data_IF_803469266395
#
_entry.id   IF_803469266395
#
_cell.length_a   1.000
_cell.length_b   1.000
_cell.length_c   1.000
_cell.angle_alpha   90.00
_cell.angle_beta   90.00
_cell.angle_gamma   90.00
#
_symmetry.space_group_name_H-M   'P 1'
#
loop_
_entity.id
_entity.type
_entity.pdbx_description
1 polymer ?
#
# COMPACT_ATOMS: atom_id res chain seq x y z
N UNK A 1 -28.17 -14.67 4.76
CA UNK A 1 -27.89 -13.56 6.21
C UNK A 1 -26.81 -14.36 7.28
N UNK A 2 -27.45 -15.24 7.52
CA UNK A 2 -26.20 -15.98 8.68
C UNK A 2 -24.96 -16.06 8.56
N UNK A 3 -24.68 -16.84 7.01
CA UNK A 3 -22.85 -16.68 6.23
C UNK A 3 -22.52 -15.28 6.71
N UNK A 4 -23.39 -14.32 5.91
CA UNK A 4 -22.31 -12.94 6.07
C UNK A 4 -21.96 -12.85 7.89
N UNK A 5 -23.12 -12.65 8.31
CA UNK A 5 -22.56 -12.06 9.54
C UNK A 5 -22.08 -13.11 10.31
N UNK A 6 -22.11 -14.40 10.47
CA UNK A 6 -20.72 -14.74 11.03
C UNK A 6 -19.21 -14.62 10.47
N UNK A 7 -18.86 -14.39 9.08
CA UNK A 7 -17.69 -13.83 8.79
C UNK A 7 -17.53 -12.39 9.24
N UNK A 8 -18.21 -11.54 8.86
CA UNK A 8 -17.80 -10.49 9.89
C UNK A 8 -17.33 -10.65 11.24
N UNK A 9 -18.34 -11.66 12.40
CA UNK A 9 -17.63 -11.47 13.81
C UNK A 9 -16.68 -12.24 13.88
N UNK A 10 -16.39 -13.14 12.96
CA UNK A 10 -14.42 -13.05 12.55
C UNK A 10 -13.65 -12.52 12.22
N UNK A 11 -13.52 -11.39 11.01
CA UNK A 11 -13.11 -10.48 10.84
C UNK A 11 -12.91 -9.41 11.98
N UNK A 12 -13.89 -8.72 12.73
CA UNK A 12 -13.97 -8.11 13.75
C UNK A 12 -12.99 -8.62 15.25
N UNK A 13 -13.28 -10.14 15.33
CA UNK A 13 -12.63 -10.98 16.07
C UNK A 13 -11.02 -10.88 15.83
N UNK A 14 -10.70 -10.79 14.75
CA UNK A 14 -9.24 -11.54 14.08
C UNK A 14 -8.78 -9.84 14.20
N UNK A 15 -9.45 -9.04 13.66
CA UNK A 15 -9.17 -7.61 13.69
C UNK A 15 -8.60 -7.11 14.69
N UNK A 16 -9.46 -7.52 15.92
CA UNK A 16 -9.69 -6.57 17.22
C UNK A 16 -8.14 -7.48 17.89
N UNK A 17 -7.70 -8.62 17.88
CA UNK A 17 -7.03 -9.30 18.10
C UNK A 17 -5.29 -8.93 17.81
N UNK A 18 -5.11 -8.80 16.91
CA UNK A 18 -4.56 -7.99 15.55
C UNK A 18 -4.08 -6.63 15.89
N UNK A 19 -5.28 -5.72 16.39
CA UNK A 19 -4.85 -4.69 17.12
C UNK A 19 -4.11 -4.77 18.33
N UNK A 20 -4.50 -5.68 18.98
CA UNK A 20 -4.15 -6.02 20.25
C UNK A 20 -2.33 -5.94 20.35
N UNK A 21 -2.37 -7.36 19.88
CA UNK A 21 -0.76 -8.20 19.80
C UNK A 21 -0.12 -6.56 18.93
N UNK A 22 -0.15 -5.97 18.26
CA UNK A 22 0.07 -4.50 17.37
C UNK A 22 0.66 -3.91 18.54
N UNK A 23 -0.62 -3.20 19.36
CA UNK A 23 -0.02 -2.01 19.96
C UNK A 23 0.42 -2.16 21.44
N UNK A 24 1.31 -3.55 21.49
CA UNK A 24 2.01 -3.99 22.25
C UNK A 24 3.67 -3.55 22.30
N UNK A 25 3.75 -3.21 20.59
CA UNK A 25 4.90 -3.33 20.05
C UNK A 25 4.76 -2.07 19.73
N UNK A 26 4.49 -1.32 20.11
CA UNK A 26 4.44 0.44 20.16
C UNK A 26 5.57 1.33 19.57
N UNK A 27 6.39 0.34 19.74
CA UNK A 27 7.97 1.02 19.46
C UNK A 27 8.62 0.92 17.84
N UNK A 28 7.89 -0.25 17.11
CA UNK A 28 8.11 -0.39 15.49
C UNK A 28 7.57 0.93 15.18
N UNK A 29 6.25 0.59 15.84
CA UNK A 29 5.04 1.64 14.89
C UNK A 29 5.62 3.16 14.86
N UNK A 30 6.40 3.55 15.87
CA UNK A 30 6.97 5.33 16.42
C UNK A 30 8.05 5.15 15.03
N UNK A 31 8.78 4.17 14.71
CA UNK A 31 9.92 4.46 13.83
C UNK A 31 9.06 4.23 12.31
N UNK A 32 8.43 3.60 12.33
CA UNK A 32 7.58 3.57 11.04
C UNK A 32 7.03 5.20 10.70
N UNK A 33 6.37 5.94 11.35
CA UNK A 33 6.04 7.35 11.24
C UNK A 33 7.19 7.95 10.67
N UNK A 34 8.39 7.61 10.67
CA UNK A 34 9.71 8.41 9.84
C UNK A 34 9.83 8.00 8.61
N UNK A 35 9.63 6.74 8.32
CA UNK A 35 9.55 6.50 6.92
C UNK A 35 9.50 7.13 5.96
N UNK A 36 8.22 7.53 5.82
CA UNK A 36 7.41 7.95 4.75
C UNK A 36 7.37 9.82 4.54
N UNK A 37 7.60 10.37 5.26
CA UNK A 37 8.24 11.77 5.62
C UNK A 37 10.19 11.55 4.75
N UNK A 38 10.66 10.94 5.52
CA UNK A 38 11.97 10.56 4.55
C UNK A 38 12.03 10.51 3.32
N UNK A 39 11.35 9.33 3.27
CA UNK A 39 10.60 9.06 1.14
C UNK A 39 10.57 10.28 1.15
N UNK A 40 9.77 10.99 1.56
CA UNK A 40 8.62 12.26 0.82
C UNK A 40 9.75 12.87 0.89
N UNK A 41 11.14 13.47 1.56
CA UNK A 41 11.86 14.43 1.43
C UNK A 41 13.17 13.82 0.09
N UNK A 42 13.08 13.04 0.02
CA UNK A 42 13.68 12.50 -0.94
C UNK A 42 13.65 12.96 -2.25
N UNK A 43 12.40 12.59 -2.36
CA UNK A 43 11.75 12.54 -3.87
C UNK A 43 11.46 14.00 -3.89
N UNK A 44 11.08 15.05 -2.90
CA UNK A 44 11.16 16.40 -2.87
C UNK A 44 12.50 16.96 -3.38
N UNK A 45 13.74 16.72 -3.07
CA UNK A 45 14.61 17.24 -3.69
C UNK A 45 15.01 16.46 -4.81
N UNK A 46 14.87 15.65 -5.21
CA UNK A 46 14.96 14.95 -6.60
C UNK A 46 14.53 15.53 -7.57
N UNK A 47 13.04 15.49 -7.31
CA UNK A 47 11.93 16.03 -8.00
C UNK A 47 12.21 18.07 -8.46
N UNK A 48 12.74 18.74 -6.95
CA UNK A 48 13.30 20.13 -7.16
C UNK A 48 13.91 20.39 -7.95
N UNK A 49 14.98 19.18 -8.18
CA UNK A 49 16.14 19.23 -8.72
C UNK A 49 16.16 18.88 -10.71
N UNK A 50 15.40 18.41 -10.40
CA UNK A 50 14.98 17.76 -11.95
C UNK A 50 14.01 19.35 -12.55
N UNK A 51 13.10 19.36 -12.09
CA UNK A 51 12.30 20.69 -12.24
C UNK A 51 13.34 21.87 -12.93
N UNK A 52 14.44 22.26 -11.46
CA UNK A 52 14.91 23.12 -12.03
C UNK A 52 14.13 24.85 -11.96
N UNK A 53 14.49 25.21 -13.43
CA UNK A 53 13.69 26.39 -13.95
C UNK A 53 12.17 26.10 -15.01
N UNK A 54 12.48 24.62 -14.86
CA UNK A 54 11.10 24.45 -16.02
C UNK A 54 9.95 24.33 -15.07
N UNK A 55 8.94 25.01 -15.69
CA UNK A 55 7.36 25.36 -15.15
C UNK A 55 6.63 23.85 -15.44
N UNK A 56 6.97 23.32 -16.32
CA UNK A 56 6.01 21.77 -16.69
C UNK A 56 7.16 21.25 -17.60
N UNK A 57 6.48 19.89 -16.46
CA UNK A 57 7.21 18.46 -16.95
C UNK A 57 6.37 17.44 -17.57
N UNK A 58 5.62 16.76 -18.50
CA UNK A 58 4.81 16.25 -19.04
C UNK A 58 3.47 16.48 -18.57
N UNK A 59 3.44 17.73 -18.70
CA UNK A 59 1.57 18.23 -17.66
C UNK A 59 1.81 18.33 -16.91
N UNK A 60 2.56 18.22 -15.99
CA UNK A 60 2.89 18.37 -14.31
C UNK A 60 3.63 19.53 -13.69
N UNK A 61 3.03 19.96 -12.89
CA UNK A 61 4.36 21.10 -12.76
C UNK A 61 4.70 20.79 -11.18
N UNK A 62 5.87 21.40 -10.55
CA UNK A 62 6.41 20.83 -9.42
C UNK A 62 5.12 20.69 -8.49
N UNK A 63 4.19 21.71 -7.71
CA UNK A 63 3.64 21.37 -7.02
C UNK A 63 2.57 20.43 -7.03
N UNK A 64 1.67 19.99 -8.44
CA UNK A 64 1.76 19.00 -8.45
C UNK A 64 2.22 17.66 -8.20
N UNK A 65 3.63 17.20 -8.56
CA UNK A 65 4.54 16.51 -8.75
C UNK A 65 4.80 16.26 -7.18
N UNK A 66 5.04 17.23 -6.39
CA UNK A 66 4.84 17.19 -4.91
C UNK A 66 3.86 16.73 -3.88
N UNK A 67 2.65 17.30 -4.41
CA UNK A 67 0.99 16.66 -4.02
C UNK A 67 0.86 14.94 -4.35
N UNK A 68 1.23 14.82 -5.46
CA UNK A 68 1.52 13.29 -6.27
C UNK A 68 2.29 12.35 -4.88
N UNK A 69 3.21 12.59 -5.19
CA UNK A 69 4.47 12.07 -4.13
C UNK A 69 3.76 12.11 -2.47
N UNK A 70 3.46 12.99 -1.85
CA UNK A 70 2.71 12.92 -0.65
C UNK A 70 1.20 12.18 -0.37
N UNK A 71 0.65 12.21 -1.59
CA UNK A 71 -0.56 11.11 -1.86
C UNK A 71 -0.15 9.89 -1.93
N UNK A 72 1.14 9.41 -2.52
CA UNK A 72 1.68 7.71 -2.83
C UNK A 72 2.06 7.51 -1.61
N UNK A 73 2.77 8.56 -0.92
CA UNK A 73 3.22 7.79 0.80
C UNK A 73 1.74 7.48 1.29
N UNK A 74 1.10 8.48 1.43
CA UNK A 74 -0.44 8.42 2.23
C UNK A 74 -1.06 6.87 1.79
N UNK A 75 -0.96 6.84 0.54
CA UNK A 75 -1.66 5.42 0.04
C UNK A 75 -1.03 4.59 0.49
N UNK A 76 0.37 4.46 0.50
CA UNK A 76 1.35 3.31 0.34
C UNK A 76 1.07 2.46 2.50
N UNK A 77 0.92 3.71 2.75
CA UNK A 77 0.82 3.50 4.43
C UNK A 77 -0.46 2.52 4.44
N UNK A 78 -1.74 3.04 3.47
CA UNK A 78 -3.00 2.00 3.54
C UNK A 78 -3.11 1.04 2.71
N UNK A 79 -2.61 0.56 1.83
CA UNK A 79 -2.18 -0.07 0.97
C UNK A 79 -1.15 -1.32 1.56
N UNK A 80 -0.23 -0.87 1.94
CA UNK A 80 1.60 -1.37 2.64
C UNK A 80 0.74 -3.25 2.93
N UNK A 81 1.28 -4.62 2.82
CA UNK A 81 1.53 -5.69 2.72
C UNK A 81 2.38 -6.71 3.32
N UNK A 82 2.47 -7.60 3.93
CA UNK A 82 3.20 -8.76 4.34
C UNK A 82 2.94 -10.14 4.67
N UNK A 83 1.53 -10.45 4.02
CA UNK A 83 1.23 -11.03 3.60
C UNK A 83 1.95 -12.19 3.26
N UNK A 84 2.76 -12.06 2.50
CA UNK A 84 3.64 -12.70 1.50
C UNK A 84 4.50 -13.92 2.80
N UNK A 85 5.20 -12.66 3.38
CA UNK A 85 6.06 -13.23 4.76
C UNK A 85 5.37 -13.65 5.55
N UNK A 86 4.32 -13.62 6.22
CA UNK A 86 3.18 -14.17 7.02
C UNK A 86 2.83 -15.83 6.78
N UNK A 87 2.67 -15.78 5.52
CA UNK A 87 2.26 -17.48 5.07
C UNK A 87 3.79 -18.20 4.85
N UNK A 88 4.49 -17.27 4.01
CA UNK A 88 6.30 -17.80 4.38
C UNK A 88 6.73 -18.27 5.86
N UNK A 89 6.31 -17.52 6.67
CA UNK A 89 7.06 -18.24 8.13
C UNK A 89 6.38 -19.25 8.46
N UNK A 90 4.48 -18.87 8.60
CA UNK A 90 3.82 -20.29 8.53
C UNK A 90 4.09 -21.89 7.96
N UNK A 91 4.63 -21.71 6.36
CA UNK A 91 4.92 -22.47 6.06
C UNK A 91 6.39 -23.57 6.37
N UNK A 92 7.43 -22.22 6.20
CA UNK A 92 8.47 -22.79 7.03
C UNK A 92 8.61 -23.12 8.61
N UNK A 93 7.81 -22.97 9.60
CA UNK A 93 7.86 -23.55 10.97
C UNK A 93 6.61 -24.57 10.88
N UNK A 94 5.77 -25.10 9.68
CA UNK A 94 5.00 -25.92 9.98
C UNK A 94 3.61 -25.51 10.64
N UNK A 95 3.76 -24.59 10.78
CA UNK A 95 2.64 -23.69 11.82
C UNK A 95 1.06 -23.63 11.20
N UNK A 96 1.43 -23.57 9.53
CA UNK A 96 0.51 -23.73 8.46
C UNK A 96 -0.55 -24.61 8.84
N UNK A 97 -0.34 -25.71 9.27
CA UNK A 97 -0.65 -27.36 9.71
C UNK A 97 -2.06 -27.08 10.64
N UNK A 98 -2.04 -26.01 11.30
CA UNK A 98 -2.78 -25.39 12.26
C UNK A 98 -4.28 -24.51 11.56
N UNK A 99 -3.82 -24.07 10.56
CA UNK A 99 -5.18 -23.90 9.94
C UNK A 99 -5.67 -24.82 9.18
N UNK A 100 -5.10 -26.02 9.08
CA UNK A 100 -5.97 -27.18 7.79
C UNK A 100 -6.81 -27.90 9.08
N UNK A 101 -7.14 -27.35 10.56
CA UNK A 101 -7.29 -27.97 11.23
C UNK A 101 -8.84 -26.70 12.12
N UNK A 102 -8.32 -25.53 11.28
CA UNK A 102 -9.45 -24.58 11.71
C UNK A 102 -10.83 -24.41 10.50
N UNK A 103 -11.73 -23.97 11.09
CA UNK A 103 -13.21 -24.04 10.20
C UNK A 103 -12.78 -22.48 9.34
N UNK A 104 -12.29 -22.22 9.00
CA UNK A 104 -11.88 -20.95 8.54
C UNK A 104 -10.52 -21.04 7.70
N UNK A 105 -10.67 -20.40 6.23
CA UNK A 105 -10.00 -20.74 5.04
C UNK A 105 -8.93 -19.53 5.60
N UNK A 106 -7.54 -19.57 5.59
CA UNK A 106 -6.56 -19.11 5.90
C UNK A 106 -6.27 -17.73 4.98
N UNK A 107 -6.70 -17.59 3.44
CA UNK A 107 -6.95 -16.20 3.16
C UNK A 107 -7.89 -15.32 3.61
N UNK A 108 -8.89 -15.71 4.45
CA UNK A 108 -10.20 -14.52 5.10
C UNK A 108 -9.52 -14.42 6.46
N UNK A 109 -9.05 -15.25 7.23
CA UNK A 109 -8.17 -14.69 8.66
C UNK A 109 -7.05 -14.49 7.71
N UNK A 110 -6.61 -14.01 6.80
CA UNK A 110 -4.79 -13.30 6.62
C UNK A 110 -5.60 -11.57 6.28
N UNK A 111 -6.66 -11.80 5.46
CA UNK A 111 -7.25 -10.80 5.23
C UNK A 111 -7.91 -10.02 6.44
N UNK A 112 -8.19 -10.29 7.96
CA UNK A 112 -8.81 -9.87 8.75
C UNK A 112 -7.71 -9.16 9.64
N UNK A 113 -6.50 -10.38 9.39
CA UNK A 113 -5.52 -9.69 9.95
C UNK A 113 -5.21 -8.47 9.46
N UNK A 114 -4.85 -8.17 8.56
CA UNK A 114 -4.30 -7.30 7.61
C UNK A 114 -5.42 -6.45 7.78
N UNK A 115 -6.74 -5.96 7.43
CA UNK A 115 -7.82 -4.94 8.34
C UNK A 115 -7.36 -4.27 9.47
N UNK A 116 -7.20 -5.34 10.47
CA UNK A 116 -6.83 -5.27 11.98
C UNK A 116 -5.54 -4.29 12.16
N UNK A 117 -4.48 -4.88 11.36
CA UNK A 117 -3.34 -4.09 11.19
C UNK A 117 -3.07 -2.41 10.59
N UNK A 118 -3.78 -2.67 9.50
CA UNK A 118 -4.45 -1.15 8.84
C UNK A 118 -5.23 0.19 9.76
N UNK A 119 -5.91 -0.63 10.73
CA UNK A 119 -6.48 0.52 11.50
C UNK A 119 -5.55 1.14 12.52
N UNK A 120 -4.75 0.05 12.55
CA UNK A 120 -3.40 0.83 13.35
C UNK A 120 -2.71 1.71 12.69
N UNK A 121 -2.12 1.17 11.61
CA UNK A 121 -1.77 1.81 10.23
C UNK A 121 -1.90 3.51 10.34
N UNK A 122 -3.81 3.57 10.40
CA UNK A 122 -3.81 4.59 10.09
C UNK A 122 -4.22 5.55 11.05
N UNK A 123 -3.65 5.10 12.22
CA UNK A 123 -3.61 5.79 13.77
C UNK A 123 -2.29 6.90 13.68
N UNK A 124 -1.27 5.65 13.49
CA UNK A 124 0.13 5.85 14.04
C UNK A 124 0.98 6.00 12.95
N UNK A 125 0.65 5.46 11.49
CA UNK A 125 1.49 6.01 10.17
C UNK A 125 1.00 6.98 9.52
N UNK A 126 -0.36 6.69 9.26
CA UNK A 126 -1.05 7.38 8.26
C UNK A 126 -1.32 9.33 8.76
N UNK A 127 -2.38 9.17 9.94
CA UNK A 127 -2.59 10.40 10.66
C UNK A 127 -1.39 11.34 10.91
N UNK A 128 -0.36 10.92 12.24
CA UNK A 128 0.66 11.12 11.70
C UNK A 128 1.24 12.08 10.66
N UNK A 129 1.83 11.23 9.74
CA UNK A 129 2.41 11.82 8.35
C UNK A 129 1.34 12.57 7.93
N UNK A 130 0.08 12.50 7.62
CA UNK A 130 -0.51 13.27 6.95
C UNK A 130 -0.74 15.05 7.77
N UNK A 131 -0.73 14.87 9.23
CA UNK A 131 -0.09 16.24 9.96
C UNK A 131 1.43 16.63 9.12
N UNK A 132 1.92 15.94 9.38
CA UNK A 132 3.87 16.35 8.89
C UNK A 132 3.02 17.00 7.80
N UNK A 133 2.58 16.56 6.71
CA UNK A 133 2.87 17.00 5.25
C UNK A 133 2.27 18.56 5.25
N UNK A 134 0.70 18.28 6.08
CA UNK A 134 0.45 19.82 5.86
C UNK A 134 0.45 21.13 6.39
N UNK A 135 1.29 20.71 7.62
CA UNK A 135 1.71 21.85 8.72
C UNK A 135 2.89 21.87 8.69
N UNK A 136 3.90 20.91 8.27
CA UNK A 136 5.79 21.39 8.05
C UNK A 136 5.53 21.67 6.31
N UNK A 137 5.18 20.50 5.70
CA UNK A 137 4.97 20.77 3.92
C UNK A 137 4.07 22.10 3.88
N UNK A 138 3.82 22.06 4.38
CA UNK A 138 1.80 23.00 3.46
C UNK A 138 1.42 22.42 2.27
N UNK A 139 1.48 21.26 1.94
CA UNK A 139 0.74 20.66 1.30
C UNK A 139 -0.77 20.37 1.46
N UNK A 140 -1.59 20.64 0.38
CA UNK A 140 -2.73 20.47 0.73
C UNK A 140 -3.16 18.76 0.11
N UNK A 141 -3.15 17.73 0.97
CA UNK A 141 -3.61 16.54 0.94
C UNK A 141 -4.70 16.51 0.92
N UNK A 142 -6.24 17.28 0.24
CA UNK A 142 -7.71 16.89 0.31
C UNK A 142 -8.19 16.44 -0.57
N UNK A 143 -8.18 14.96 -1.03
CA UNK A 143 -8.54 14.16 -1.70
C UNK A 143 -10.19 14.96 -2.71
N UNK A 144 -9.78 15.21 -4.08
CA UNK A 144 -10.20 16.27 -4.93
C UNK A 144 -11.70 15.24 -4.86
N UNK A 145 -11.88 14.02 -4.62
CA UNK A 145 -13.70 13.19 -4.93
C UNK A 145 -13.26 12.24 -3.59
N UNK A 146 -13.23 12.37 -2.41
CA UNK A 146 -13.84 11.82 -1.26
C UNK A 146 -14.14 9.97 -1.76
N UNK A 147 -15.75 10.13 -2.05
CA UNK A 147 -16.17 8.84 -2.63
C UNK A 147 -15.17 7.99 -3.30
N UNK A 148 -14.80 8.73 -4.95
CA UNK A 148 -14.49 7.64 -5.65
C UNK A 148 -12.78 7.10 -5.01
N UNK A 149 -11.96 8.05 -4.05
CA UNK A 149 -10.95 7.95 -3.78
C UNK A 149 -11.01 6.74 -2.52
N UNK A 150 -12.07 7.09 -1.73
CA UNK A 150 -12.33 5.72 -0.58
C UNK A 150 -12.20 4.33 -1.58
N UNK A 151 -12.82 4.16 -2.67
CA UNK A 151 -13.57 3.29 -3.28
C UNK A 151 -12.00 2.20 -4.16
N UNK A 152 -11.26 3.48 -4.75
CA UNK A 152 -9.67 2.88 -5.34
C UNK A 152 -8.61 2.59 -4.26
N UNK A 153 -8.99 3.28 -2.95
CA UNK A 153 -8.04 2.70 -1.81
C UNK A 153 -8.13 1.81 -1.72
N UNK A 154 -9.61 1.16 -1.36
CA UNK A 154 -10.07 -0.20 -0.63
C UNK A 154 -9.22 -0.87 -1.74
N UNK A 155 -10.04 -0.96 -3.25
CA UNK A 155 -9.59 -2.32 -4.28
C UNK A 155 -8.36 -2.18 -4.61
N UNK A 156 -7.56 -1.00 -4.39
CA UNK A 156 -5.75 -1.06 -4.38
C UNK A 156 -5.24 -1.68 -2.50
N UNK A 157 -6.24 -1.62 -2.06
CA UNK A 157 -5.47 -2.60 -0.79
C UNK A 157 -5.70 -3.98 -0.89
N UNK A 158 -6.89 -4.55 -1.62
CA UNK A 158 -7.15 -5.51 -2.02
C UNK A 158 -6.53 -6.31 -2.86
N UNK A 159 -5.94 -5.39 -4.10
CA UNK A 159 -5.45 -5.96 -4.94
C UNK A 159 -3.65 -6.37 -4.41
N UNK A 160 -3.32 -5.54 -3.79
CA UNK A 160 -2.00 -5.58 -2.94
C UNK A 160 -2.33 -6.58 -2.00
N UNK A 161 -3.03 -7.21 -1.24
CA UNK A 161 -3.15 -8.21 -0.39
C UNK A 161 -3.13 -9.54 -1.55
N UNK A 162 -3.84 -9.51 -2.37
CA UNK A 162 -3.85 -10.87 -3.38
C UNK A 162 -3.15 -10.86 -4.10
N UNK A 163 -1.84 -10.34 -4.06
CA UNK A 163 -0.64 -10.22 -5.50
C UNK A 163 -0.03 -10.71 -4.15
N UNK A 164 0.60 -10.13 -2.94
CA UNK A 164 1.07 -10.53 -1.88
C UNK A 164 1.11 -11.91 -1.27
N UNK A 165 -0.33 -12.21 -1.40
CA UNK A 165 -0.69 -13.21 -0.48
C UNK A 165 -0.52 -14.80 -1.83
N UNK A 166 -0.57 -14.57 -2.95
CA UNK A 166 -0.26 -15.49 -4.23
C UNK A 166 1.51 -15.48 -4.67
N UNK A 167 2.41 -14.17 -3.87
CA UNK A 167 3.47 -14.87 -3.71
C UNK A 167 3.62 -15.26 -2.60
N UNK A 168 3.24 -15.24 -1.26
CA UNK A 168 3.39 -15.89 0.02
C UNK A 168 3.22 -17.72 -0.47
N UNK A 169 2.07 -17.80 -1.45
CA UNK A 169 2.20 -19.17 -1.56
C UNK A 169 2.95 -19.65 -2.69
N UNK A 170 4.01 -18.76 -3.02
CA UNK A 170 5.21 -19.90 -3.53
C UNK A 170 5.66 -20.45 -2.46
N UNK A 171 5.65 -20.51 -1.41
CA UNK A 171 6.47 -21.02 -0.20
C UNK A 171 6.02 -22.31 -0.28
N UNK A 172 4.97 -22.60 -0.60
CA UNK A 172 4.26 -24.38 -0.17
C UNK A 172 5.66 -25.16 -1.47
N UNK A 173 6.26 -24.56 -2.24
CA UNK A 173 7.20 -25.07 -3.90
C UNK A 173 8.42 -24.88 -3.41
N UNK A 174 8.61 -23.54 -2.70
CA UNK A 174 10.32 -23.13 -2.79
C UNK A 174 10.79 -22.97 -1.69
N UNK A 175 10.27 -23.12 -0.55
CA UNK A 175 10.52 -23.40 1.23
C UNK A 175 10.59 -21.45 1.34
N UNK A 176 11.15 -21.07 0.24
CA UNK A 176 11.55 -19.22 0.65
C UNK A 176 11.26 -18.73 -0.73
N UNK A 177 10.23 -17.81 -0.53
CA UNK A 177 9.94 -17.01 -1.59
C UNK A 177 10.58 -14.98 -1.85
N UNK A 178 11.46 -15.25 -0.23
CA UNK A 178 12.11 -13.74 -0.56
C UNK A 178 12.69 -13.48 -1.42
N UNK A 179 13.28 -14.63 -2.70
CA UNK A 179 13.82 -13.72 -4.12
C UNK A 179 12.87 -13.33 -4.80
N UNK A 180 11.31 -14.27 -5.45
CA UNK A 180 10.83 -13.62 -6.02
C UNK A 180 10.01 -12.70 -5.33
N UNK A 181 9.88 -11.62 -3.72
CA UNK A 181 9.29 -10.90 -3.49
C UNK A 181 10.10 -9.60 -3.73
N UNK A 182 11.26 -10.08 -3.74
CA UNK A 182 12.51 -9.09 -3.78
C UNK A 182 12.44 -8.33 -5.64
N UNK A 183 12.05 -9.28 -6.30
CA UNK A 183 12.02 -8.96 -7.94
C UNK A 183 10.59 -8.33 -8.00
N UNK A 184 9.45 -8.75 -7.06
CA UNK A 184 8.28 -8.31 -7.59
C UNK A 184 8.38 -6.69 -6.58
N UNK A 185 8.98 -6.53 -5.32
CA UNK A 185 9.05 -4.88 -5.26
C UNK A 185 9.84 -4.31 -5.77
N UNK A 186 11.09 -4.91 -6.49
CA UNK A 186 11.43 -3.48 -7.48
C UNK A 186 10.84 -3.21 -8.85
N UNK A 187 10.03 -4.51 -9.22
CA UNK A 187 8.70 -4.20 -10.44
C UNK A 187 7.77 -3.53 -10.17
N UNK A 188 7.31 -3.34 -8.54
CA UNK A 188 6.20 -2.50 -8.40
C UNK A 188 6.79 -1.45 -8.05
N UNK A 189 8.13 -0.99 -7.25
CA UNK A 189 8.63 0.12 -7.36
C UNK A 189 8.51 1.01 -8.29
N UNK A 190 9.03 0.24 -9.43
CA UNK A 190 8.90 1.22 -10.60
C UNK A 190 7.63 1.33 -11.23
N UNK A 191 6.89 0.03 -11.87
CA UNK A 191 5.40 0.59 -12.20
C UNK A 191 4.35 0.68 -11.59
N UNK A 192 4.34 0.58 -10.53
CA UNK A 192 3.15 0.95 -9.80
C UNK A 192 3.11 2.91 -9.81
N UNK A 193 4.18 3.74 -10.00
CA UNK A 193 4.11 4.49 -10.10
C UNK A 193 4.87 5.33 -8.42
N UNK A 194 5.32 4.82 -7.64
CA UNK A 194 6.14 4.68 -6.47
C UNK A 194 7.27 5.89 -6.70
N UNK A 195 8.11 5.47 -7.47
CA UNK A 195 9.46 5.65 -7.53
C UNK A 195 9.28 6.76 -8.70
N UNK A 196 8.31 7.09 -9.79
CA UNK A 196 8.45 7.32 -11.11
C UNK A 196 7.09 7.69 -11.32
N UNK A 197 6.37 8.79 -11.53
CA UNK A 197 4.54 8.57 -12.24
C UNK A 197 4.95 7.81 -12.94
N UNK A 198 3.82 7.39 -13.83
CA UNK A 198 3.71 6.51 -14.94
C UNK A 198 3.82 7.61 -16.09
N UNK A 199 3.23 8.84 -16.13
CA UNK A 199 3.18 9.56 -17.56
C UNK A 199 4.45 10.23 -18.14
N UNK A 200 5.78 9.55 -17.11
CA UNK A 200 6.85 9.80 -17.58
C UNK A 200 7.03 8.38 -18.54
N UNK A 201 6.62 7.61 -18.51
CA UNK A 201 6.76 6.22 -19.50
C UNK A 201 6.57 6.85 -20.44
N UNK A 202 6.60 5.81 -21.96
CA UNK A 202 6.45 6.04 -23.07
C UNK A 202 4.99 5.15 -23.04
N UNK A 203 4.20 6.05 -24.41
CA UNK A 203 2.89 5.76 -24.54
C UNK A 203 2.49 4.29 -24.30
N UNK A 204 3.66 3.53 -25.58
CA UNK A 204 3.44 2.44 -25.98
C UNK A 204 3.48 1.17 -24.51
N UNK A 205 4.12 1.93 -23.49
CA UNK A 205 4.87 1.01 -22.10
C UNK A 205 3.79 0.97 -21.16
N UNK A 206 3.40 2.43 -21.30
CA UNK A 206 1.52 3.01 -20.20
C UNK A 206 1.01 1.94 -20.57
N UNK A 207 0.32 2.18 -22.05
CA UNK A 207 -0.57 0.80 -21.62
C UNK A 207 -0.65 -0.08 -21.71
N UNK A 208 0.96 -1.26 -22.02
CA UNK A 208 1.10 -2.06 -21.40
C UNK A 208 1.17 -2.49 -19.91
N UNK A 209 1.61 -1.30 -19.41
CA UNK A 209 1.59 -1.35 -17.99
C UNK A 209 -0.25 -1.56 -17.06
N UNK A 210 -1.31 -1.31 -17.53
CA UNK A 210 -2.54 -1.18 -17.23
C UNK A 210 -3.03 -2.79 -17.46
N UNK A 211 -2.56 -3.34 -18.23
CA UNK A 211 -2.53 -4.49 -18.35
C UNK A 211 -1.91 -5.35 -16.86
N UNK A 212 -1.45 -4.55 -16.78
CA UNK A 212 -0.35 -5.48 -15.44
C UNK A 212 -1.17 -5.06 -13.59
N UNK A 213 -1.26 -5.35 -12.92
CA UNK A 213 -1.66 -4.99 -11.51
C UNK A 213 -1.05 -4.19 -11.00
N UNK A 214 0.18 -3.91 -11.35
CA UNK A 214 1.09 -3.07 -10.74
C UNK A 214 0.43 -1.02 -10.52
N UNK A 215 0.37 -0.54 -11.78
CA UNK A 215 -0.86 0.87 -11.72
C UNK A 215 -1.90 0.72 -10.54
N UNK A 216 -2.60 -0.06 -10.57
CA UNK A 216 -3.53 -0.09 -9.35
C UNK A 216 -3.37 -0.26 -8.20
N UNK A 217 -2.40 -0.59 -7.48
CA UNK A 217 -1.55 -0.33 -6.24
C UNK A 217 -1.34 0.75 -5.97
N UNK A 218 -0.79 1.46 -6.45
CA UNK A 218 -0.30 2.73 -5.90
C UNK A 218 -1.00 4.45 -7.28
N UNK A 219 -0.79 4.23 -8.11
CA UNK A 219 -0.52 5.45 -9.42
C UNK A 219 -2.25 5.41 -9.84
N UNK A 220 -2.77 4.52 -9.71
CA UNK A 220 -4.56 5.04 -9.77
C UNK A 220 -5.43 5.61 -8.93
N UNK A 221 -5.00 5.11 -7.72
CA UNK A 221 -5.89 5.70 -6.26
C UNK A 221 -5.24 7.07 -6.09
N UNK A 222 -3.73 7.40 -6.43
CA UNK A 222 -3.15 8.57 -6.12
C UNK A 222 -3.72 9.54 -7.06
N UNK A 223 -3.76 9.57 -8.50
CA UNK A 223 -4.62 9.88 -9.38
C UNK A 223 -6.07 10.19 -9.04
N UNK A 224 -6.55 9.41 -8.64
CA UNK A 224 -8.14 9.57 -8.47
C UNK A 224 -7.99 10.72 -6.47
N UNK A 225 -7.14 10.81 -6.27
CA UNK A 225 -7.04 11.24 -4.94
C UNK A 225 -6.81 12.88 -5.65
N UNK A 226 -5.81 13.15 -6.47
CA UNK A 226 -5.45 14.06 -7.18
C UNK A 226 -6.32 15.07 -7.95
N UNK A 227 -7.31 14.27 -8.70
CA UNK A 227 -8.41 14.53 -9.42
C UNK A 227 -7.50 14.88 -10.81
N UNK A 228 -6.42 13.95 -11.15
CA UNK A 228 -6.08 14.22 -12.18
C UNK A 228 -6.19 13.07 -13.72
N UNK A 229 -7.09 11.95 -12.49
CA UNK A 229 -7.45 10.78 -13.28
C UNK A 229 -8.18 11.13 -14.23
N UNK A 230 -7.70 11.10 -15.72
CA UNK A 230 -8.71 11.71 -17.14
C UNK A 230 -8.67 10.41 -17.14
N UNK A 231 -10.36 9.97 -17.03
CA UNK A 231 -10.84 8.87 -17.91
C UNK A 231 -10.73 8.70 -19.76
#
# INVERSE_FOLDING_TARGET
>A
MKTVIHKLNILRAVAAVTYKEWSAYRTHSMVSIFVGPVYFIVQYFIWTAVYGEKAHINGMDLSQMITYFGASTLIGYLTMDFADWNLQMLVRTGKFLTFALRPIHHRFFALSQKVGHRVLGFIFEFAPCYIIFTLLFRISLVPRYIGWTVVSVILAFLMTFYVHYIIGMTAFWFTQSSGIRRVFDLLSGIFSGVFIPLVFFPAGLQKLLFFLPFPYMSYVPVMVFTGEFIL
#
